data_IF_931900176396
#
_entry.id   IF_931900176396
#
_cell.length_a   1.000
_cell.length_b   1.000
_cell.length_c   1.000
_cell.angle_alpha   90.00
_cell.angle_beta   90.00
_cell.angle_gamma   90.00
#
_symmetry.space_group_name_H-M   'P 1'
#
loop_
_entity.id
_entity.type
_entity.pdbx_description
1 polymer ?
#
# COMPACT_ATOMS: atom_id res chain seq x y z
N UNK A 1 -7.28 4.58 4.94
CA UNK A 1 -7.68 4.18 3.34
C UNK A 1 -8.72 3.41 3.37
N UNK A 2 -10.06 3.68 2.89
CA UNK A 2 -10.96 2.54 2.34
C UNK A 2 -11.11 2.69 1.25
N UNK A 3 -11.58 2.03 0.88
CA UNK A 3 -11.86 1.65 -0.69
C UNK A 3 -13.27 1.82 -1.82
N UNK A 4 -13.14 2.00 -2.70
CA UNK A 4 -14.70 1.77 -3.34
C UNK A 4 -14.88 0.29 -4.16
N UNK A 5 -13.85 -0.44 -4.13
CA UNK A 5 -13.92 -2.01 -4.05
C UNK A 5 -15.08 -2.76 -3.72
N UNK A 6 -16.02 -3.53 -4.57
CA UNK A 6 -17.36 -3.49 -3.77
C UNK A 6 -17.32 -5.49 -2.97
N UNK A 7 -17.75 -5.56 -1.98
CA UNK A 7 -18.39 -6.28 -0.93
C UNK A 7 -19.53 -7.13 -1.54
N UNK A 8 -19.38 -8.35 -1.42
CA UNK A 8 -20.39 -9.43 -1.82
C UNK A 8 -21.36 -10.24 -0.77
N UNK A 9 -20.68 -9.70 0.85
CA UNK A 9 -21.37 -10.28 1.68
C UNK A 9 -20.54 -10.25 3.17
N UNK A 10 -21.15 -9.51 4.21
CA UNK A 10 -20.59 -8.88 5.21
C UNK A 10 -19.83 -9.98 5.85
N UNK A 11 -19.53 -11.26 5.91
CA UNK A 11 -18.86 -12.48 5.60
C UNK A 11 -16.99 -12.13 5.19
N UNK A 12 -17.09 -11.78 4.18
CA UNK A 12 -15.99 -11.10 3.36
C UNK A 12 -14.97 -11.13 4.04
N UNK A 13 -14.73 -10.47 5.37
CA UNK A 13 -13.36 -9.93 6.01
C UNK A 13 -12.77 -8.72 5.63
N UNK A 14 -14.08 -7.87 4.62
CA UNK A 14 -12.94 -6.88 4.35
C UNK A 14 -14.63 -5.66 4.71
N UNK A 15 -15.67 -5.97 4.88
CA UNK A 15 -17.00 -5.13 4.76
C UNK A 15 -16.66 -3.72 5.54
N UNK A 16 -15.98 -3.92 6.30
CA UNK A 16 -15.22 -2.31 6.76
C UNK A 16 -14.66 -1.42 6.35
N UNK A 17 -13.93 -2.40 5.19
CA UNK A 17 -12.86 -1.54 4.61
C UNK A 17 -13.46 -0.73 3.38
N UNK A 18 -14.64 -1.12 2.88
CA UNK A 18 -15.22 -1.00 1.26
C UNK A 18 -16.47 -0.15 2.06
N UNK A 19 -16.69 0.69 0.64
CA UNK A 19 -17.45 1.64 0.75
C UNK A 19 -19.01 1.09 0.53
N UNK A 20 -19.25 -0.07 0.17
CA UNK A 20 -20.91 -0.64 -0.31
C UNK A 20 -20.61 -1.80 -0.92
N UNK A 21 -21.67 -2.70 -1.40
CA UNK A 21 -21.90 -3.64 -2.30
C UNK A 21 -22.03 -3.15 -3.83
N UNK A 22 -22.63 -1.95 -4.05
CA UNK A 22 -23.01 -0.93 -5.00
C UNK A 22 -22.21 -0.30 -5.57
N UNK A 23 -21.59 -0.76 -7.32
CA UNK A 23 -21.17 0.04 -7.37
C UNK A 23 -21.27 1.26 -7.72
N UNK A 24 -22.45 1.96 -8.07
CA UNK A 24 -22.61 3.32 -7.98
C UNK A 24 -22.87 4.33 -7.21
N UNK A 25 -22.81 3.55 -5.69
CA UNK A 25 -22.69 4.17 -4.09
C UNK A 25 -21.05 4.60 -4.18
N UNK A 26 -20.29 3.28 -4.31
CA UNK A 26 -18.93 3.61 -4.58
C UNK A 26 -18.44 4.07 -5.34
N UNK A 27 -18.97 4.67 -6.50
CA UNK A 27 -18.87 6.02 -7.61
C UNK A 27 -19.17 7.04 -6.62
N UNK A 28 -20.43 7.43 -6.70
CA UNK A 28 -20.33 8.70 -5.66
C UNK A 28 -19.68 9.25 -4.29
N UNK A 29 -19.48 7.74 -3.49
CA UNK A 29 -18.75 8.40 -2.36
C UNK A 29 -17.08 7.86 -2.60
N UNK A 30 -16.57 7.71 -3.49
CA UNK A 30 -15.22 7.22 -3.80
C UNK A 30 -14.79 8.87 -4.54
N UNK A 31 -16.20 9.66 -5.36
CA UNK A 31 -15.96 10.40 -6.03
C UNK A 31 -15.83 11.76 -5.26
N UNK A 32 -17.02 11.92 -3.88
CA UNK A 32 -16.61 12.97 -3.50
C UNK A 32 -15.69 13.15 -2.37
N UNK A 33 -15.23 11.76 -1.62
CA UNK A 33 -13.82 11.56 -1.11
C UNK A 33 -12.85 12.16 -1.79
N UNK A 34 -12.48 11.41 -3.10
CA UNK A 34 -11.30 11.92 -3.45
C UNK A 34 -10.98 13.46 -4.08
N UNK A 35 -12.07 13.76 -3.88
CA UNK A 35 -12.46 15.22 -4.55
C UNK A 35 -12.31 16.60 -3.40
N UNK A 36 -12.72 15.93 -1.71
CA UNK A 36 -12.20 16.75 -0.59
C UNK A 36 -10.96 16.44 -0.22
N UNK A 37 -10.39 15.79 -0.70
CA UNK A 37 -9.22 15.25 0.13
C UNK A 37 -8.13 15.33 -0.68
N UNK A 38 -8.52 15.76 -2.58
CA UNK A 38 -7.16 16.22 -3.06
C UNK A 38 -6.86 17.48 -2.85
N UNK A 39 -8.30 18.34 -2.32
CA UNK A 39 -8.20 20.03 -2.28
C UNK A 39 -7.18 19.98 -1.09
N UNK A 40 -6.82 19.23 -0.53
CA UNK A 40 -5.52 19.99 0.85
C UNK A 40 -4.50 19.32 -0.21
N UNK A 41 -4.21 18.53 -1.29
CA UNK A 41 -3.07 17.96 -1.67
C UNK A 41 -2.51 17.03 -1.06
N UNK A 42 -3.93 16.08 -0.79
CA UNK A 42 -3.00 14.80 -0.33
C UNK A 42 -3.25 13.89 -1.04
N UNK A 43 -2.03 12.83 -1.67
CA UNK A 43 -2.66 11.83 -2.60
C UNK A 43 -3.52 10.95 -2.28
N UNK A 44 -4.82 10.79 -2.40
CA UNK A 44 -5.86 9.54 -2.33
C UNK A 44 -5.32 8.44 -3.36
N UNK A 45 -5.14 7.66 -2.57
CA UNK A 45 -4.83 5.89 -2.99
C UNK A 45 -5.98 5.29 -2.73
N UNK A 46 -7.06 5.01 -3.69
CA UNK A 46 -7.77 3.51 -3.41
C UNK A 46 -7.79 2.13 -3.92
N UNK A 47 -7.90 1.08 -3.23
CA UNK A 47 -7.61 -0.28 -3.70
C UNK A 47 -9.07 -0.90 -2.46
N UNK A 48 -8.84 -1.97 -3.25
CA UNK A 48 -8.10 -2.76 -3.93
C UNK A 48 -8.43 -2.91 -4.98
N UNK A 49 -7.84 -2.67 -6.17
CA UNK A 49 -8.28 -2.53 -8.04
C UNK A 49 -7.79 -4.08 -8.40
N UNK A 50 -8.75 -4.71 -8.54
CA UNK A 50 -9.94 -5.18 -8.52
C UNK A 50 -10.35 -6.00 -7.86
N UNK A 51 -12.05 -6.23 -7.80
CA UNK A 51 -12.47 -7.62 -7.33
C UNK A 51 -11.99 -8.42 -6.06
N UNK A 52 -11.70 -7.78 -5.33
CA UNK A 52 -10.86 -8.38 -4.05
C UNK A 52 -11.88 -8.14 -2.96
N UNK A 53 -12.76 -8.70 -3.48
CA UNK A 53 -13.99 -9.26 -2.43
C UNK A 53 -14.15 -10.00 -1.54
N UNK A 54 -13.13 -11.05 -0.93
CA UNK A 54 -12.86 -11.79 0.03
C UNK A 54 -11.46 -11.41 0.54
N UNK A 55 -11.22 -11.87 1.69
CA UNK A 55 -10.48 -11.88 2.54
C UNK A 55 -9.55 -13.59 2.67
N UNK A 56 -10.37 -14.06 2.67
CA UNK A 56 -10.00 -16.09 2.70
C UNK A 56 -9.19 -16.26 1.27
N UNK A 57 -8.08 -16.61 1.34
CA UNK A 57 -7.39 -17.34 0.12
C UNK A 57 -7.18 -16.33 -1.22
N UNK A 58 -7.57 -14.83 -0.51
CA UNK A 58 -7.18 -13.42 -1.44
C UNK A 58 -5.59 -13.71 -2.33
N UNK A 59 -4.74 -14.26 -1.59
CA UNK A 59 -3.52 -14.70 -2.47
C UNK A 59 -3.72 -15.48 -3.41
N UNK A 60 -4.19 -16.54 -3.55
CA UNK A 60 -4.47 -17.22 -4.39
C UNK A 60 -5.71 -17.66 -5.27
N UNK A 61 -6.79 -16.49 -5.10
CA UNK A 61 -8.24 -16.31 -5.66
C UNK A 61 -7.62 -16.12 -6.84
N UNK A 62 -8.21 -16.47 -8.15
CA UNK A 62 -8.79 -16.52 -9.45
C UNK A 62 -10.40 -16.20 -9.16
N UNK A 63 -10.68 -14.74 -9.95
CA UNK A 63 -12.14 -14.05 -9.89
C UNK A 63 -12.35 -14.39 -10.98
N UNK A 64 -13.23 -15.04 -11.60
CA UNK A 64 -13.82 -15.02 -13.11
C UNK A 64 -15.21 -14.08 -13.06
N UNK A 65 -15.39 -13.30 -13.86
CA UNK A 65 -16.38 -12.32 -14.21
C UNK A 65 -16.72 -12.44 -15.78
N UNK A 66 -18.04 -12.11 -16.37
CA UNK A 66 -17.71 -11.44 -17.74
C UNK A 66 -17.75 -9.66 -17.89
N UNK A 67 -17.30 -9.45 -18.78
CA UNK A 67 -16.90 -7.83 -18.68
C UNK A 67 -18.16 -7.09 -18.36
N UNK A 68 -19.34 -7.25 -18.72
CA UNK A 68 -20.22 -6.69 -18.29
C UNK A 68 -19.92 -5.68 -17.04
N UNK A 69 -20.41 -7.50 -16.38
CA UNK A 69 -20.25 -7.58 -14.65
C UNK A 69 -18.73 -6.64 -13.94
N UNK A 70 -17.88 -6.70 -14.99
CA UNK A 70 -16.73 -6.40 -14.36
C UNK A 70 -16.33 -4.58 -14.44
N UNK A 71 -17.48 -4.08 -15.68
CA UNK A 71 -17.56 -2.80 -16.04
C UNK A 71 -18.61 -2.20 -15.30
N UNK A 72 -20.16 -2.64 -15.10
CA UNK A 72 -20.91 -2.18 -14.59
C UNK A 72 -20.97 -2.07 -12.82
N UNK A 73 -20.87 -3.42 -12.18
CA UNK A 73 -20.03 -3.58 -11.03
C UNK A 73 -19.01 -2.93 -9.84
N UNK A 74 -18.16 -3.63 -10.96
CA UNK A 74 -16.47 -3.67 -9.93
C UNK A 74 -15.40 -2.46 -10.41
N UNK A 75 -15.45 -2.24 -11.37
CA UNK A 75 -14.36 -0.87 -12.22
C UNK A 75 -15.59 0.34 -11.88
N UNK A 76 -17.18 0.31 -11.85
CA UNK A 76 -17.75 1.47 -11.66
C UNK A 76 -17.87 2.16 -10.23
N UNK A 77 -17.56 1.13 -9.05
CA UNK A 77 -17.22 1.66 -8.00
C UNK A 77 -16.26 2.70 -7.92
N UNK A 78 -14.72 2.25 -8.75
CA UNK A 78 -13.50 3.37 -8.71
C UNK A 78 -13.81 4.13 -9.64
N UNK A 79 -14.63 4.31 -10.52
CA UNK A 79 -14.33 5.07 -11.96
C UNK A 79 -14.66 6.56 -11.69
N UNK A 80 -15.67 6.60 -10.74
CA UNK A 80 -15.71 8.32 -10.39
C UNK A 80 -14.72 8.40 -9.84
N UNK A 81 -14.08 7.86 -8.57
CA UNK A 81 -12.75 8.85 -7.99
C UNK A 81 -12.03 9.16 -9.18
N UNK A 82 -11.81 8.16 -9.88
CA UNK A 82 -10.42 8.65 -10.87
C UNK A 82 -11.02 9.80 -11.96
N UNK A 83 -12.05 9.40 -12.10
CA UNK A 83 -12.59 10.78 -14.07
C UNK A 83 -13.05 11.75 -13.13
N UNK A 84 -13.64 12.10 -12.05
CA UNK A 84 -14.48 13.21 -11.28
C UNK A 84 -13.63 13.26 -9.87
N UNK A 85 -13.41 12.66 -8.88
CA UNK A 85 -13.05 13.24 -7.95
C UNK A 85 -11.34 13.49 -7.94
N UNK A 86 -10.53 12.50 -8.94
CA UNK A 86 -9.03 13.78 -9.19
C UNK A 86 -8.01 12.83 -8.44
N UNK A 87 -8.53 11.54 -8.32
CA UNK A 87 -7.59 10.48 -7.34
C UNK A 87 -6.24 10.44 -7.65
N UNK A 88 -5.37 10.79 -7.74
CA UNK A 88 -3.66 10.00 -7.82
C UNK A 88 -3.19 9.10 -7.62
N UNK A 89 -3.91 8.33 -6.52
CA UNK A 89 -3.29 6.75 -6.42
C UNK A 89 -4.42 5.52 -5.93
N UNK A 90 -3.44 4.36 -6.84
CA UNK A 90 -4.36 3.42 -6.94
C UNK A 90 -3.16 2.19 -6.41
N UNK A 91 -3.81 1.21 -5.73
CA UNK A 91 -2.98 0.11 -5.28
C UNK A 91 -4.06 -0.88 -6.34
N UNK A 92 -3.35 -2.19 -6.59
CA UNK A 92 -3.44 -3.25 -7.04
C UNK A 92 -4.14 -4.12 -6.38
N UNK A 93 -4.85 -5.29 -6.55
CA UNK A 93 -5.48 -6.51 -5.37
C UNK A 93 -4.74 -7.29 -5.70
N UNK A 94 -4.66 -8.15 -4.76
CA UNK A 94 -3.57 -9.14 -4.53
C UNK A 94 -4.46 -10.48 -5.60
N UNK A 95 -5.92 -10.41 -5.96
CA UNK A 95 -6.60 -11.43 -6.60
C UNK A 95 -5.79 -11.52 -8.01
N UNK A 96 -6.33 -11.83 -9.17
CA UNK A 96 -6.13 -12.45 -10.45
C UNK A 96 -7.51 -12.34 -10.73
N UNK A 97 -7.57 -11.67 -12.10
CA UNK A 97 -9.02 -11.90 -12.96
C UNK A 97 -8.93 -12.81 -13.87
N UNK A 98 -9.37 -13.99 -13.99
CA UNK A 98 -9.06 -15.50 -14.57
C UNK A 98 -7.79 -15.60 -14.36
N UNK A 99 -6.73 -15.67 -15.09
CA UNK A 99 -5.64 -16.16 -14.63
C UNK A 99 -4.27 -14.90 -14.75
N UNK A 100 -5.18 -13.86 -14.77
CA UNK A 100 -4.25 -12.43 -14.80
C UNK A 100 -4.31 -11.68 -13.39
N UNK A 101 -2.83 -11.81 -12.67
CA UNK A 101 -2.78 -11.11 -11.66
C UNK A 101 -3.44 -9.68 -12.34
N UNK A 102 -3.52 -9.09 -11.25
CA UNK A 102 -4.25 -7.59 -11.04
C UNK A 102 -3.45 -6.31 -11.45
N UNK A 103 -2.18 -6.63 -10.80
CA UNK A 103 -0.81 -5.69 -11.49
C UNK A 103 -0.23 -6.17 -12.85
N UNK A 104 -0.35 -7.03 -13.19
CA UNK A 104 0.15 -7.65 -15.00
C UNK A 104 -1.03 -7.43 -15.77
N UNK A 105 -2.01 -6.62 -15.40
CA UNK A 105 -3.09 -6.83 -16.67
C UNK A 105 -3.05 -5.36 -17.25
N UNK A 106 -2.90 -5.47 -18.33
CA UNK A 106 -2.54 -4.43 -19.00
C UNK A 106 -4.02 -3.66 -19.98
N UNK A 107 -5.05 -4.53 -19.80
CA UNK A 107 -6.43 -4.48 -19.75
C UNK A 107 -7.07 -3.29 -18.65
N UNK A 108 -6.60 -3.66 -17.55
CA UNK A 108 -6.89 -2.98 -16.49
C UNK A 108 -6.17 -1.71 -16.34
N UNK A 109 -4.51 -1.53 -16.25
CA UNK A 109 -4.37 -0.97 -15.86
C UNK A 109 -3.54 0.14 -17.21
N UNK A 110 -3.67 -0.34 -18.56
CA UNK A 110 -3.30 0.53 -19.28
C UNK A 110 -4.54 0.87 -20.44
N UNK A 111 -5.31 -0.01 -20.67
CA UNK A 111 -6.73 0.08 -21.35
C UNK A 111 -7.35 0.48 -20.60
N UNK A 112 -8.66 0.35 -19.54
CA UNK A 112 -9.06 0.54 -18.70
C UNK A 112 -8.13 2.27 -18.39
N UNK A 113 -7.30 1.82 -17.24
CA UNK A 113 -7.35 3.11 -16.28
C UNK A 113 -6.50 4.30 -16.60
N UNK A 114 -5.95 4.13 -17.83
CA UNK A 114 -4.76 5.13 -18.60
C UNK A 114 -5.89 5.17 -19.52
N UNK A 115 -6.38 4.45 -20.34
CA UNK A 115 -6.84 5.12 -22.19
C UNK A 115 -8.26 5.62 -21.46
N UNK A 116 -8.92 4.57 -21.07
CA UNK A 116 -10.90 4.80 -21.07
C UNK A 116 -10.77 6.63 -19.81
N UNK A 117 -10.11 5.82 -18.91
CA UNK A 117 -10.09 7.05 -17.64
C UNK A 117 -9.51 7.97 -17.84
N UNK A 118 -8.75 8.22 -18.40
CA UNK A 118 -7.22 9.47 -18.84
C UNK A 118 -6.54 9.69 -17.36
N UNK A 119 -6.78 8.09 -16.35
CA UNK A 119 -5.72 8.25 -14.96
C UNK A 119 -4.05 8.58 -15.08
N UNK A 120 -3.82 10.02 -14.21
CA UNK A 120 -2.75 10.18 -14.47
C UNK A 120 -1.76 9.51 -13.32
N UNK A 121 -2.40 9.84 -12.59
CA UNK A 121 -1.41 9.41 -11.66
C UNK A 121 -0.55 8.17 -11.05
N UNK A 122 -0.65 7.38 -9.62
CA UNK A 122 0.72 6.43 -10.10
C UNK A 122 -0.39 5.31 -9.81
N UNK A 123 0.16 4.09 -10.12
CA UNK A 123 -0.14 2.48 -9.67
C UNK A 123 0.58 1.76 -9.01
N UNK A 124 0.27 1.35 -7.61
CA UNK A 124 1.48 0.69 -7.00
C UNK A 124 0.88 -1.33 -7.04
N UNK A 125 1.28 -1.83 -6.28
CA UNK A 125 0.85 -3.17 -6.10
C UNK A 125 0.73 -3.19 -4.77
N UNK A 126 -0.61 -4.45 -4.31
CA UNK A 126 -0.22 -4.29 -2.89
C UNK A 126 1.07 -4.95 -2.29
N UNK A 127 1.29 -5.04 -0.96
CA UNK A 127 2.36 -5.45 -0.25
C UNK A 127 3.20 -6.98 -1.09
N UNK A 128 4.06 -6.89 -1.77
CA UNK A 128 4.91 -7.94 -2.24
C UNK A 128 4.97 -8.73 -1.24
N UNK A 129 4.87 -9.96 -0.80
CA UNK A 129 4.78 -11.17 0.03
C UNK A 129 4.47 -12.83 -0.36
N UNK A 130 5.67 -13.12 -0.35
CA UNK A 130 6.26 -14.51 -0.83
C UNK A 130 5.14 -14.99 -1.92
N UNK A 131 4.78 -14.60 -2.98
CA UNK A 131 4.22 -14.82 -3.62
C UNK A 131 4.88 -14.31 -5.75
N UNK A 132 5.33 -15.92 -5.97
CA UNK A 132 6.00 -15.60 -7.08
C UNK A 132 5.78 -14.81 -8.31
N UNK A 133 4.12 -14.79 -8.53
CA UNK A 133 3.68 -14.20 -9.58
C UNK A 133 3.58 -12.59 -9.52
N UNK A 134 3.97 -12.30 -8.12
CA UNK A 134 3.71 -10.90 -8.00
C UNK A 134 5.03 -9.99 -8.17
N UNK A 135 6.03 -11.09 -8.40
CA UNK A 135 7.48 -10.91 -8.84
C UNK A 135 7.64 -10.48 -9.84
N UNK A 136 6.81 -11.31 -11.17
CA UNK A 136 7.18 -10.72 -12.38
C UNK A 136 7.30 -9.26 -13.18
N UNK A 137 8.24 -8.76 -12.34
CA UNK A 137 8.34 -6.92 -12.58
C UNK A 137 8.18 -6.63 -13.45
N UNK A 138 9.06 -7.27 -14.86
CA UNK A 138 8.72 -7.06 -16.21
C UNK A 138 7.57 -7.32 -16.59
N UNK A 139 6.86 -8.14 -16.30
CA UNK A 139 5.42 -8.08 -17.09
C UNK A 139 4.68 -7.36 -16.12
N UNK A 140 4.54 -6.64 -14.67
CA UNK A 140 3.74 -6.08 -14.04
C UNK A 140 3.99 -4.15 -14.67
N UNK A 141 5.52 -4.07 -14.61
CA UNK A 141 5.90 -2.48 -15.32
C UNK A 141 5.17 -2.32 -16.49
N UNK A 142 5.24 -3.26 -17.27
CA UNK A 142 4.73 -3.40 -18.98
C UNK A 142 3.31 -3.86 -18.81
N UNK A 143 2.54 -3.79 -18.41
CA UNK A 143 1.18 -3.92 -17.40
C UNK A 143 0.67 -2.37 -17.56
N UNK A 144 1.55 -1.50 -16.77
CA UNK A 144 0.78 0.12 -16.42
C UNK A 144 1.52 0.12 -14.68
N UNK A 145 1.84 -1.15 -14.16
CA UNK A 145 2.29 -0.80 -13.16
C UNK A 145 3.72 0.36 -12.32
N UNK A 146 3.08 0.94 -11.81
CA UNK A 146 4.38 2.26 -11.62
C UNK A 146 5.39 1.95 -10.59
N UNK A 147 5.43 1.14 -9.04
CA UNK A 147 6.02 0.44 -8.27
C UNK A 147 5.38 -0.48 -7.73
N UNK A 148 6.19 -1.03 -7.07
CA UNK A 148 5.46 -2.01 -5.84
C UNK A 148 5.50 -1.73 -4.54
N UNK A 149 4.45 -1.44 -3.98
CA UNK A 149 4.30 -1.81 -2.63
C UNK A 149 4.62 -2.42 -1.90
N UNK A 150 5.74 -2.39 -0.77
CA UNK A 150 6.67 -3.10 0.70
C UNK A 150 7.04 -4.39 0.30
N UNK A 151 8.00 -4.74 -0.33
CA UNK A 151 8.58 -6.17 0.16
C UNK A 151 8.67 -6.70 1.61
N UNK A 152 7.36 -7.00 2.03
CA UNK A 152 7.34 -7.67 3.38
C UNK A 152 9.10 -8.69 3.59
N UNK A 153 9.59 -8.90 2.78
CA UNK A 153 10.58 -9.90 3.56
C UNK A 153 11.53 -8.78 3.88
N UNK A 154 11.72 -7.37 3.67
CA UNK A 154 12.18 -6.21 4.49
C UNK A 154 11.72 -6.00 5.63
N UNK A 155 11.18 -6.87 6.37
CA UNK A 155 10.82 -6.86 8.07
C UNK A 155 12.05 -7.20 8.63
N UNK A 156 12.93 -6.62 8.42
CA UNK A 156 14.50 -7.12 8.88
C UNK A 156 15.58 -7.45 8.05
N UNK A 157 15.22 -6.98 6.89
CA UNK A 157 16.62 -7.76 5.74
C UNK A 157 16.43 -5.80 5.19
N UNK A 158 17.87 -5.44 5.48
CA UNK A 158 18.46 -4.46 5.65
C UNK A 158 19.29 -3.87 3.79
N UNK A 159 17.92 -4.69 3.10
CA UNK A 159 18.07 -4.56 1.54
C UNK A 159 16.99 -4.44 1.19
N UNK A 160 16.32 -2.79 0.73
CA UNK A 160 15.84 -2.10 -0.16
C UNK A 160 15.51 -3.48 -1.81
N UNK A 161 15.05 -4.49 -1.67
CA UNK A 161 15.14 -5.26 -2.79
C UNK A 161 14.13 -4.24 -4.09
N UNK A 162 13.48 -3.59 -3.82
CA UNK A 162 12.38 -3.21 -4.49
C UNK A 162 13.59 -1.81 -5.69
N UNK A 163 14.27 -1.20 -4.75
CA UNK A 163 14.99 -0.05 -5.10
C UNK A 163 16.20 -0.95 -6.21
N UNK A 164 16.68 -1.94 -5.58
CA UNK A 164 17.39 -2.58 -6.14
C UNK A 164 16.97 -3.32 -7.34
N UNK A 165 15.76 -3.51 -7.62
CA UNK A 165 15.59 -4.44 -8.47
C UNK A 165 14.80 -2.96 -9.48
N UNK A 166 14.96 -2.19 -9.43
CA UNK A 166 14.24 -1.28 -10.29
C UNK A 166 15.66 -0.89 -10.97
N UNK A 167 16.92 -0.37 -10.09
CA UNK A 167 18.27 -0.05 -10.44
C UNK A 167 18.78 -1.01 -11.79
N UNK A 168 18.86 -2.59 -11.75
CA UNK A 168 19.25 -3.50 -12.38
C UNK A 168 18.38 -3.35 -13.28
N UNK A 169 17.10 -3.35 -13.79
CA UNK A 169 16.18 -3.03 -14.46
C UNK A 169 16.42 -2.06 -15.75
N UNK A 170 16.72 -1.08 -14.88
CA UNK A 170 17.28 -0.16 -15.77
C UNK A 170 18.38 -0.18 -16.54
N UNK A 171 19.50 -0.85 -15.78
CA UNK A 171 20.73 -0.84 -15.82
C UNK A 171 20.53 -1.80 -17.39
N UNK A 172 19.92 -3.02 -17.44
CA UNK A 172 19.82 -4.61 -18.02
C UNK A 172 18.75 -3.73 -19.12
N UNK A 173 17.88 -2.97 -18.98
CA UNK A 173 17.48 -2.22 -20.63
C UNK A 173 18.50 -1.63 -21.45
N UNK A 174 19.13 -0.23 -20.30
CA UNK A 174 20.24 0.56 -21.06
C UNK A 174 21.57 -0.53 -21.49
N UNK A 175 22.17 -1.30 -20.92
CA UNK A 175 22.76 -2.58 -21.56
C UNK A 175 22.32 -3.27 -23.01
N UNK A 176 21.11 -3.95 -23.31
CA UNK A 176 20.32 -4.70 -23.81
C UNK A 176 19.97 -3.51 -24.81
N UNK A 177 19.97 -2.21 -24.97
CA UNK A 177 19.23 -0.96 -25.58
C UNK A 177 17.74 -1.54 -25.71
N UNK A 178 17.24 -2.26 -25.03
CA UNK A 178 15.39 -2.13 -24.91
C UNK A 178 14.63 -0.53 -24.69
N UNK A 179 15.08 -0.29 -25.89
CA UNK A 179 14.13 0.79 -26.05
C UNK A 179 12.50 1.40 -25.33
N UNK A 180 11.84 -0.31 -25.43
CA UNK A 180 10.74 -0.53 -25.08
C UNK A 180 10.88 -0.32 -23.54
N UNK A 181 11.16 -0.81 -22.65
CA UNK A 181 11.55 -1.02 -21.20
C UNK A 181 11.90 0.28 -20.73
N UNK A 182 12.84 0.96 -21.65
CA UNK A 182 13.41 2.78 -20.86
C UNK A 182 11.93 3.18 -21.42
N UNK A 183 11.26 3.34 -21.98
CA UNK A 183 10.05 4.22 -21.98
C UNK A 183 9.21 3.41 -21.15
N UNK A 184 8.80 2.26 -20.97
CA UNK A 184 8.43 1.74 -19.95
C UNK A 184 8.66 2.62 -18.41
N UNK A 185 10.11 2.54 -18.29
CA UNK A 185 10.27 3.04 -16.68
C UNK A 185 10.06 4.35 -17.24
N UNK A 186 10.28 5.29 -17.92
CA UNK A 186 10.20 6.50 -18.18
C UNK A 186 8.41 7.17 -17.70
N UNK A 187 7.75 6.28 -18.04
CA UNK A 187 5.94 6.57 -18.29
C UNK A 187 6.08 6.54 -16.40
N UNK A 188 6.72 4.91 -15.54
CA UNK A 188 6.09 4.83 -14.25
C UNK A 188 6.97 5.55 -13.49
N UNK A 189 8.03 6.80 -13.51
CA UNK A 189 8.65 7.70 -13.32
C UNK A 189 7.60 8.89 -13.60
N UNK A 190 7.13 9.14 -14.63
CA UNK A 190 6.35 10.24 -15.26
C UNK A 190 5.20 10.65 -13.84
N UNK A 191 4.48 9.35 -13.86
CA UNK A 191 3.22 9.02 -13.04
C UNK A 191 3.38 8.82 -11.98
N UNK A 192 4.40 8.50 -10.98
CA UNK A 192 4.81 8.89 -9.80
C UNK A 192 5.56 10.32 -9.38
N UNK A 193 5.82 10.35 -9.92
CA UNK A 193 6.13 12.61 -10.37
C UNK A 193 4.77 13.66 -10.55
N UNK A 194 4.12 12.69 -11.40
CA UNK A 194 3.03 13.87 -12.06
C UNK A 194 2.27 13.75 -10.17
N UNK A 195 1.97 12.81 -9.47
CA UNK A 195 1.13 12.89 -8.78
C UNK A 195 1.91 13.69 -7.60
N UNK A 196 3.22 13.44 -7.40
CA UNK A 196 4.04 13.77 -6.24
C UNK A 196 3.91 15.71 -6.42
N UNK A 197 3.93 16.30 -8.00
CA UNK A 197 3.79 17.24 -8.05
C UNK A 197 2.65 18.22 -8.28
N UNK A 198 1.33 17.25 -7.71
CA UNK A 198 0.21 17.78 -7.54
C UNK A 198 0.01 17.46 -5.87
N UNK A 199 0.88 16.97 -4.99
CA UNK A 199 0.60 16.98 -4.00
C UNK A 199 1.31 18.16 -3.03
N UNK A 200 1.26 18.40 -1.25
CA UNK A 200 1.60 19.02 -0.77
C UNK A 200 2.90 19.04 -0.27
N UNK A 201 3.84 17.91 -1.01
CA UNK A 201 4.63 17.18 -0.56
C UNK A 201 5.89 18.02 -0.95
N UNK A 202 5.68 18.86 -2.31
CA UNK A 202 6.17 19.89 -2.83
C UNK A 202 6.02 20.78 -2.69
N UNK A 203 5.12 21.66 -2.10
CA UNK A 203 3.83 23.17 -2.40
C UNK A 203 4.95 23.59 -1.31
N UNK A 204 5.71 24.75 -1.82
CA UNK A 204 6.47 25.32 -1.15
C UNK A 204 8.00 24.89 -1.15
N UNK A 205 8.28 24.22 -1.62
CA UNK A 205 9.56 23.69 -1.45
C UNK A 205 10.60 23.89 -2.84
N UNK A 206 11.31 24.92 -2.37
CA UNK A 206 12.52 25.21 -3.82
C UNK A 206 13.93 24.89 -3.30
N UNK A 207 15.09 25.24 -4.10
CA UNK A 207 16.56 24.79 -3.94
C UNK A 207 17.25 25.56 -2.62
N UNK A 208 16.32 26.71 -1.24
CA UNK A 208 16.57 27.04 -0.28
C UNK A 208 16.11 26.04 0.99
N UNK A 209 15.23 25.16 0.29
CA UNK A 209 14.32 23.97 1.47
C UNK A 209 15.28 23.23 2.06
N UNK A 210 15.49 23.19 3.10
CA UNK A 210 16.59 22.18 4.27
C UNK A 210 15.21 21.12 5.22
N UNK A 211 15.66 19.98 5.07
CA UNK A 211 15.01 18.99 5.90
C UNK A 211 15.35 19.19 7.62
N UNK A 212 14.23 19.68 8.11
CA UNK A 212 14.78 19.58 9.83
C UNK A 212 14.18 18.57 10.41
N UNK A 213 14.95 18.11 11.02
CA UNK A 213 14.52 16.62 11.80
C UNK A 213 14.08 17.32 13.25
N UNK A 214 12.75 16.89 12.75
CA UNK A 214 12.27 17.57 14.48
C UNK A 214 11.77 16.42 15.40
N UNK A 215 12.17 16.06 16.66
CA UNK A 215 12.04 15.27 17.66
C UNK A 215 10.62 15.90 18.08
N UNK A 216 9.32 14.83 17.93
CA UNK A 216 8.46 15.35 18.91
C UNK A 216 8.80 15.04 19.98
N UNK A 217 8.03 15.86 20.64
CA UNK A 217 7.93 15.94 22.23
C UNK A 217 7.66 14.70 22.86
N UNK A 218 6.25 13.94 22.24
CA UNK A 218 6.15 12.71 22.65
C UNK A 218 7.02 11.85 22.59
N UNK A 219 7.60 11.62 21.79
CA UNK A 219 8.96 10.46 21.01
C UNK A 219 10.19 10.82 22.63
N UNK A 220 9.87 11.92 23.18
CA UNK A 220 10.82 12.43 24.40
C UNK A 220 10.06 11.49 25.61
N UNK A 221 8.82 11.81 25.67
CA UNK A 221 8.36 11.29 26.43
C UNK A 221 8.07 10.33 26.76
N UNK A 222 7.83 9.43 25.95
CA UNK A 222 7.57 7.93 25.26
C UNK A 222 8.77 7.20 25.94
N UNK A 223 9.95 7.90 25.61
CA UNK A 223 10.82 7.13 25.70
C UNK A 223 11.51 7.31 27.34
N UNK A 224 11.29 8.41 28.08
CA UNK A 224 11.32 8.51 29.10
C UNK A 224 10.66 7.70 30.33
N UNK A 225 9.49 7.77 29.56
CA UNK A 225 8.01 6.65 30.33
C UNK A 225 8.78 5.56 30.45
N UNK A 226 9.07 4.68 28.94
CA UNK A 226 9.46 3.18 28.99
C UNK A 226 10.87 3.23 29.78
N UNK A 227 11.85 4.21 30.09
CA UNK A 227 13.29 3.62 30.71
C UNK A 227 12.41 3.65 32.21
N UNK A 228 11.41 4.48 32.59
CA UNK A 228 10.59 4.89 34.05
C UNK A 228 10.15 3.40 34.23
N UNK A 229 9.24 3.14 33.81
CA UNK A 229 8.54 1.55 33.64
C UNK A 229 9.24 0.40 33.60
N UNK A 230 10.65 0.47 32.90
CA UNK A 230 11.70 -0.28 32.70
C UNK A 230 12.35 -0.29 34.34
N UNK A 231 12.97 0.55 34.83
CA UNK A 231 13.44 0.55 35.58
C UNK A 231 12.28 0.04 37.18
N UNK A 232 11.22 0.39 37.45
CA UNK A 232 10.39 -0.50 38.51
C UNK A 232 10.21 -1.56 38.08
N UNK A 233 9.68 -1.84 36.81
CA UNK A 233 9.59 -3.12 36.87
C UNK A 233 10.99 -4.06 37.38
N UNK A 234 12.15 -3.64 37.50
CA UNK A 234 13.45 -4.27 37.50
C UNK A 234 13.40 -4.53 38.88
N UNK A 235 13.06 -3.01 40.17
CA UNK A 235 12.90 -2.78 40.78
C UNK A 235 12.25 -3.58 41.92
N UNK A 236 10.72 -3.94 41.18
CA UNK A 236 10.05 -4.96 41.58
C UNK A 236 10.71 -6.15 41.64
N UNK A 237 11.32 -6.76 41.03
CA UNK A 237 11.55 -8.14 40.24
C UNK A 237 13.29 -8.27 41.57
N UNK A 238 13.52 -7.36 41.84
CA UNK A 238 15.17 -7.45 42.82
C UNK A 238 14.11 -7.59 44.05
N UNK A 239 13.41 -6.72 44.56
CA UNK A 239 12.51 -6.92 45.88
C UNK A 239 11.82 -8.49 46.13
N UNK A 240 11.71 -8.70 45.13
CA UNK A 240 10.67 -10.04 44.78
C UNK A 240 11.31 -11.43 44.97
N UNK A 241 12.79 -11.38 44.55
CA UNK A 241 13.47 -12.22 44.85
C UNK A 241 14.18 -12.03 46.46
N UNK A 242 14.65 -10.82 47.02
CA UNK A 242 14.87 -10.51 48.05
C UNK A 242 14.12 -11.06 49.40
N UNK A 243 12.71 -10.90 48.94
CA UNK A 243 11.35 -11.50 49.95
C UNK A 243 12.03 -12.83 49.76
N UNK A 244 11.70 -13.62 48.67
CA UNK A 244 12.10 -14.81 48.45
C UNK A 244 13.04 -15.59 49.16
N UNK A 245 14.67 -14.79 48.82
CA UNK A 245 15.58 -15.44 49.79
C UNK A 245 15.36 -15.07 51.32
N UNK A 246 14.73 -14.52 51.82
CA UNK A 246 14.69 -13.85 53.54
C UNK A 246 13.52 -15.00 53.83
N UNK A 247 12.51 -15.34 52.90
CA UNK A 247 11.34 -16.50 53.53
C UNK A 247 11.93 -17.70 53.34
N UNK A 248 12.67 -18.09 52.42
CA UNK A 248 13.89 -19.32 52.41
C UNK A 248 14.77 -19.45 53.41
N UNK A 249 15.68 -18.75 54.34
CA UNK A 249 16.24 -18.42 55.06
C UNK A 249 15.90 -18.70 56.51
N UNK A 250 14.51 -18.04 57.08
CA UNK A 250 13.15 -18.35 57.72
C UNK A 250 12.73 -19.15 58.22
N UNK A 251 12.84 -20.21 56.57
CA UNK A 251 12.05 -21.74 56.65
C UNK A 251 13.26 -22.48 57.20
N UNK A 252 14.39 -22.43 56.96
CA UNK A 252 15.58 -23.38 57.36
C UNK A 252 16.28 -23.12 58.56
N UNK A 253 15.86 -22.23 59.30
CA UNK A 253 15.94 -21.93 60.47
C UNK A 253 15.09 -22.29 61.37
N UNK A 254 13.55 -22.83 61.34
CA UNK A 254 12.47 -23.58 62.02
C UNK A 254 12.37 -24.55 61.81
N UNK A 255 13.60 -25.67 60.43
CA UNK A 255 13.70 -27.01 60.39
C UNK A 255 14.71 -27.55 61.16
#
# INVERSE_FOLDING_TARGET
>A
SGGPNCHRTQFNGRASAYYSEDGNIGYLVGTVVAENVQKYGIILGYKHMVVNDQEAHRESAATFTNEQALREQYLRAFEGAYTKGGAMGCMTAFNRIGCTYCGSSSALLTTVMRGEWAYKGHVTSDAVVNMDYKKHYTSNITAGLDYWCWDMAGFGASDDSSVVLSKDMVTEAIENGDGYMLQTLRNATKHNVYAQVHSILINGLDETSHVVHITPWWKTALKAATIGFGTITILFIVLYYLEMLVWSKKRGENA
#
